data_IF_943477173093
#
_entry.id   IF_943477173093
#
_cell.length_a   1.000
_cell.length_b   1.000
_cell.length_c   1.000
_cell.angle_alpha   90.00
_cell.angle_beta   90.00
_cell.angle_gamma   90.00
#
_symmetry.space_group_name_H-M   'P 1'
#
loop_
_entity.id
_entity.type
_entity.pdbx_description
1 polymer ?
#
# COMPACT_ATOMS: atom_id res chain seq x y z
N UNK A 1 -26.18 16.35 -12.83
CA UNK A 1 -26.85 17.46 -12.48
C UNK A 1 -25.34 18.70 -11.92
N UNK A 2 -25.23 19.63 -13.19
CA UNK A 2 -24.29 20.60 -12.79
C UNK A 2 -25.01 21.32 -12.06
N UNK A 3 -24.39 21.62 -10.90
CA UNK A 3 -24.74 22.79 -9.85
C UNK A 3 -23.90 24.06 -10.59
N UNK A 4 -24.33 24.89 -11.18
CA UNK A 4 -23.69 26.42 -11.69
C UNK A 4 -23.29 26.98 -10.44
N UNK A 5 -21.86 26.82 -10.28
CA UNK A 5 -21.29 27.85 -9.20
C UNK A 5 -21.47 29.60 -9.42
N UNK A 6 -21.68 30.58 -8.72
CA UNK A 6 -22.06 31.84 -8.79
C UNK A 6 -20.56 32.48 -9.28
N UNK A 7 -20.44 33.07 -10.80
CA UNK A 7 -19.14 33.45 -11.87
C UNK A 7 -18.09 33.91 -10.71
N UNK A 8 -18.51 34.81 -9.61
CA UNK A 8 -17.42 35.67 -8.90
C UNK A 8 -16.81 34.70 -7.80
N UNK A 9 -17.31 33.20 -7.59
CA UNK A 9 -16.48 32.51 -6.91
C UNK A 9 -15.61 31.30 -7.65
N UNK A 10 -15.41 31.26 -8.88
CA UNK A 10 -15.21 30.44 -10.27
C UNK A 10 -13.53 31.00 -10.49
N UNK A 11 -12.68 32.46 -10.01
CA UNK A 11 -12.20 32.71 -10.65
C UNK A 11 -10.47 31.95 -9.83
N UNK A 12 -10.61 31.17 -8.72
CA UNK A 12 -9.92 30.90 -8.17
C UNK A 12 -10.16 28.78 -8.41
N UNK A 13 -11.11 28.95 -8.90
CA UNK A 13 -11.54 27.00 -8.96
C UNK A 13 -11.00 26.67 -10.24
N UNK A 14 -10.15 25.22 -9.80
CA UNK A 14 -9.50 24.78 -11.07
C UNK A 14 -10.23 23.18 -10.72
N UNK A 15 -11.11 22.48 -11.67
CA UNK A 15 -11.38 21.29 -12.30
C UNK A 15 -10.77 20.47 -12.80
N UNK A 16 -10.31 19.46 -12.17
CA UNK A 16 -9.48 18.71 -13.10
C UNK A 16 -10.34 17.06 -13.48
N UNK A 17 -10.86 16.98 -14.44
CA UNK A 17 -11.71 15.95 -14.82
C UNK A 17 -10.83 15.00 -15.26
N UNK A 18 -10.95 13.68 -14.81
CA UNK A 18 -10.57 12.63 -15.76
C UNK A 18 -11.59 11.48 -16.49
N UNK A 19 -10.74 11.07 -17.46
CA UNK A 19 -11.85 10.36 -18.23
C UNK A 19 -12.32 9.26 -17.84
N UNK A 20 -12.49 8.79 -16.95
CA UNK A 20 -13.13 7.82 -15.96
C UNK A 20 -13.05 7.81 -14.63
N UNK A 21 -13.34 6.81 -14.11
CA UNK A 21 -13.42 6.72 -12.50
C UNK A 21 -11.82 6.17 -12.03
N UNK A 22 -10.98 6.49 -12.16
CA UNK A 22 -9.43 5.45 -12.12
C UNK A 22 -9.49 5.49 -10.49
N UNK A 23 -9.93 5.95 -9.36
CA UNK A 23 -9.90 6.05 -8.15
C UNK A 23 -9.53 7.19 -7.61
N UNK A 24 -9.32 7.00 -6.07
CA UNK A 24 -8.91 8.48 -5.43
C UNK A 24 -7.65 8.55 -5.08
N UNK A 25 -6.59 7.61 -5.30
CA UNK A 25 -5.08 8.30 -5.57
C UNK A 25 -4.90 8.51 -6.77
N UNK A 26 -5.11 8.00 -7.94
CA UNK A 26 -5.14 8.70 -9.05
C UNK A 26 -6.06 10.11 -8.91
N UNK A 27 -6.76 10.27 -8.32
CA UNK A 27 -7.60 11.96 -8.43
C UNK A 27 -6.53 12.59 -7.39
N UNK A 28 -6.53 12.54 -6.49
CA UNK A 28 -5.14 12.77 -5.65
C UNK A 28 -4.02 13.21 -6.34
N UNK A 29 -3.48 12.35 -6.57
CA UNK A 29 -1.99 12.11 -7.95
C UNK A 29 -2.43 13.97 -9.06
N UNK A 30 -3.52 13.66 -9.73
CA UNK A 30 -3.88 14.41 -9.88
C UNK A 30 -3.78 16.24 -10.27
N UNK A 31 -4.35 16.05 -8.64
CA UNK A 31 -4.50 17.18 -7.66
C UNK A 31 -3.25 17.96 -7.41
N UNK A 32 -2.15 17.17 -7.08
CA UNK A 32 -0.57 17.53 -7.00
C UNK A 32 -0.25 17.98 -7.79
N UNK A 33 -0.19 17.11 -9.10
CA UNK A 33 0.25 18.02 -10.06
C UNK A 33 -0.25 19.26 -10.61
N UNK A 34 -1.51 19.57 -10.54
CA UNK A 34 -2.11 20.60 -10.94
C UNK A 34 -1.98 21.66 -9.64
N UNK A 35 -1.60 21.73 -9.09
CA UNK A 35 -1.11 22.33 -7.54
C UNK A 35 0.15 23.54 -8.42
N UNK A 36 -0.11 24.52 -7.65
CA UNK A 36 0.86 25.46 -8.03
C UNK A 36 1.41 26.30 -6.73
N UNK A 37 0.68 26.06 -5.57
CA UNK A 37 0.81 27.08 -4.46
C UNK A 37 2.31 26.52 -3.75
N UNK A 38 2.83 27.29 -2.82
CA UNK A 38 4.28 27.12 -1.87
C UNK A 38 4.00 26.12 -1.07
N UNK A 39 2.45 26.02 -0.49
CA UNK A 39 1.96 24.67 0.22
C UNK A 39 0.83 24.28 -0.59
N UNK A 40 0.57 22.77 -0.29
CA UNK A 40 -0.74 22.21 -0.63
C UNK A 40 -1.30 21.38 0.17
N UNK A 41 -2.01 21.70 0.59
CA UNK A 41 -3.65 20.85 1.20
C UNK A 41 -4.64 19.69 0.51
N UNK A 42 -4.27 18.80 1.27
CA UNK A 42 -5.06 17.61 0.60
C UNK A 42 -6.02 17.84 1.47
N UNK A 43 -7.34 17.23 1.24
CA UNK A 43 -8.50 17.53 2.08
C UNK A 43 -9.77 16.47 1.47
N UNK A 44 -10.33 15.53 2.16
CA UNK A 44 -11.32 14.89 1.78
C UNK A 44 -12.77 15.89 1.72
N UNK A 45 -13.57 15.86 0.49
CA UNK A 45 -14.99 16.74 0.33
C UNK A 45 -15.82 15.93 1.11
N UNK A 46 -15.67 15.09 2.26
CA UNK A 46 -17.12 14.77 2.64
C UNK A 46 -17.49 15.22 4.20
N UNK A 47 -16.66 16.42 4.74
CA UNK A 47 -17.18 17.45 5.82
C UNK A 47 -16.38 16.90 6.94
N UNK A 48 -15.83 15.48 6.84
CA UNK A 48 -14.92 15.08 8.59
C UNK A 48 -13.93 15.21 8.80
N UNK A 49 -13.12 16.65 8.21
CA UNK A 49 -12.25 17.73 8.31
C UNK A 49 -12.56 18.88 8.80
N UNK A 50 -12.32 19.32 9.74
CA UNK A 50 -12.46 20.93 10.43
C UNK A 50 -11.98 21.35 9.57
N UNK A 51 -12.28 22.91 9.13
CA UNK A 51 -11.32 23.57 8.35
C UNK A 51 -10.60 24.15 8.93
N UNK A 52 -10.43 24.66 10.53
CA UNK A 52 -10.20 25.67 11.43
C UNK A 52 -8.53 24.91 11.75
N UNK A 53 -8.65 23.30 11.38
CA UNK A 53 -6.99 22.44 11.51
C UNK A 53 -6.41 23.30 10.29
N UNK A 54 -6.42 23.79 9.74
CA UNK A 54 -6.22 24.34 8.29
C UNK A 54 -4.87 25.61 8.83
N UNK A 55 -5.68 26.34 9.19
CA UNK A 55 -5.03 27.57 10.57
C UNK A 55 -3.95 26.98 11.15
N UNK A 56 -3.67 26.03 11.99
CA UNK A 56 -3.09 24.96 12.62
C UNK A 56 -1.92 24.64 12.15
N UNK A 57 -1.91 23.80 10.75
CA UNK A 57 -1.31 23.09 9.97
C UNK A 57 -0.50 24.30 9.51
N UNK A 58 -0.89 25.41 8.90
CA UNK A 58 -0.38 26.32 8.54
C UNK A 58 0.63 27.26 9.42
N UNK A 59 0.14 27.40 10.50
CA UNK A 59 0.83 27.78 11.75
C UNK A 59 2.51 26.88 11.81
N UNK A 60 2.51 25.69 11.74
CA UNK A 60 3.49 24.82 11.88
C UNK A 60 4.32 24.57 10.72
N UNK A 61 3.86 25.06 9.62
CA UNK A 61 4.77 25.12 8.21
C UNK A 61 5.47 26.33 8.17
N UNK A 62 4.97 27.83 9.03
CA UNK A 62 5.41 28.50 9.15
C UNK A 62 6.30 28.47 10.10
N UNK A 63 6.56 27.60 11.27
CA UNK A 63 7.22 27.28 12.13
C UNK A 63 8.77 26.34 11.27
N UNK A 64 8.41 25.96 10.38
CA UNK A 64 9.25 25.29 9.76
C UNK A 64 9.23 23.57 9.00
N UNK A 65 7.83 23.34 9.77
CA UNK A 65 7.37 21.69 8.87
C UNK A 65 6.80 21.40 7.59
N UNK A 66 7.53 20.72 7.24
CA UNK A 66 7.73 20.16 5.85
C UNK A 66 6.39 19.51 5.16
N UNK A 67 5.99 19.35 6.51
CA UNK A 67 4.46 18.35 6.10
C UNK A 67 4.08 18.00 7.61
N UNK A 68 2.71 18.48 7.69
CA UNK A 68 1.63 18.10 8.73
C UNK A 68 0.45 17.54 8.36
N UNK A 69 0.08 16.31 8.85
CA UNK A 69 -0.54 15.11 8.33
C UNK A 69 -2.35 15.36 9.54
N UNK A 70 -3.13 15.16 9.44
CA UNK A 70 -4.08 14.93 10.82
C UNK A 70 -3.53 13.64 11.15
N UNK A 71 -4.41 13.69 12.39
CA UNK A 71 -4.22 12.11 13.02
C UNK A 71 -5.79 11.94 14.07
N UNK A 72 -6.53 11.03 13.97
CA UNK A 72 -7.79 10.99 14.76
C UNK A 72 -7.09 10.27 15.89
N UNK A 73 -7.44 11.21 16.97
CA UNK A 73 -7.59 10.76 18.53
C UNK A 73 -8.05 9.50 19.19
N UNK A 74 -9.65 9.23 18.52
CA UNK A 74 -10.10 8.01 18.74
C UNK A 74 -10.91 7.94 17.29
N UNK A 75 -10.60 5.91 17.88
CA UNK A 75 -11.36 5.11 17.07
C UNK A 75 -12.06 3.60 18.21
N UNK A 76 -12.70 4.53 18.75
CA UNK A 76 -14.09 3.85 19.68
C UNK A 76 -14.93 2.90 19.15
N UNK A 77 -15.27 3.01 17.61
CA UNK A 77 -16.21 2.32 16.90
C UNK A 77 -15.36 1.36 15.84
N UNK A 78 -14.06 1.13 15.98
CA UNK A 78 -13.79 0.09 14.96
C UNK A 78 -13.68 -1.44 15.43
N UNK A 79 -14.48 -1.96 14.94
CA UNK A 79 -13.94 -3.75 14.94
C UNK A 79 -13.28 -4.18 15.42
N UNK A 80 -12.32 -5.01 16.31
CA UNK A 80 -11.65 -5.59 16.66
C UNK A 80 -10.72 -6.45 15.89
N UNK A 81 -11.35 -7.17 14.74
CA UNK A 81 -10.89 -7.48 13.70
C UNK A 81 -10.20 -6.58 12.27
N UNK A 82 -11.10 -5.63 12.50
CA UNK A 82 -10.44 -4.58 11.33
C UNK A 82 -9.47 -3.59 12.32
N UNK A 83 -9.08 -3.47 13.75
CA UNK A 83 -7.78 -2.98 14.27
C UNK A 83 -6.85 -3.62 14.21
N UNK A 84 -6.64 -5.52 14.50
CA UNK A 84 -5.81 -6.46 14.12
C UNK A 84 -4.86 -6.58 12.75
N UNK A 85 -6.50 -6.30 12.20
CA UNK A 85 -5.89 -6.35 10.64
C UNK A 85 -4.72 -5.28 10.04
N UNK A 86 -5.34 -3.90 10.84
CA UNK A 86 -4.50 -2.82 9.90
C UNK A 86 -3.43 -2.74 10.76
N UNK A 87 -3.11 -3.12 12.06
CA UNK A 87 -1.86 -3.14 12.81
C UNK A 87 -1.19 -4.23 12.31
N UNK A 88 -1.16 -5.82 11.86
CA UNK A 88 -0.68 -6.56 11.07
C UNK A 88 -0.19 -5.74 9.72
N UNK A 89 -1.37 -5.06 8.99
CA UNK A 89 -0.73 -4.56 7.94
C UNK A 89 0.25 -3.76 7.65
N UNK A 90 0.26 -2.69 8.89
CA UNK A 90 1.16 -1.37 8.59
C UNK A 90 2.38 -1.87 9.42
N UNK A 91 2.60 -2.68 10.53
CA UNK A 91 3.94 -3.53 10.94
C UNK A 91 4.46 -4.54 9.84
N UNK A 92 3.72 -5.38 9.04
CA UNK A 92 4.65 -5.67 8.03
C UNK A 92 4.91 -4.57 6.54
N UNK A 93 4.08 -3.52 6.81
CA UNK A 93 4.85 -2.45 5.81
C UNK A 93 6.09 -1.48 5.91
N UNK A 94 6.09 -1.54 7.94
CA UNK A 94 7.22 -0.82 8.14
C UNK A 94 8.24 -1.57 8.06
N UNK A 95 8.33 -2.67 8.29
CA UNK A 95 9.41 -3.57 8.57
C UNK A 95 10.25 -3.86 6.97
N UNK A 96 9.68 -3.71 6.08
CA UNK A 96 9.94 -3.63 4.20
C UNK A 96 10.77 -2.42 3.80
N UNK A 97 11.72 -1.58 4.09
CA UNK A 97 12.64 -0.85 4.14
C UNK A 97 12.94 0.44 4.69
N UNK A 98 12.34 0.33 6.21
CA UNK A 98 12.60 1.44 6.72
C UNK A 98 11.27 2.54 6.83
N UNK A 99 10.17 2.57 6.21
CA UNK A 99 9.26 3.14 5.55
C UNK A 99 8.47 3.49 6.72
N UNK A 100 8.58 4.32 7.30
CA UNK A 100 7.81 4.24 8.78
C UNK A 100 6.41 5.20 8.06
N UNK A 101 5.43 4.62 7.96
CA UNK A 101 3.95 4.69 7.69
C UNK A 101 3.05 4.70 9.01
N UNK A 102 3.05 6.08 9.30
CA UNK A 102 2.00 6.85 10.73
C UNK A 102 0.50 5.84 10.77
N UNK A 103 0.63 4.76 11.64
CA UNK A 103 -0.56 3.67 11.10
C UNK A 103 -2.48 4.79 11.27
N UNK A 104 -2.52 6.03 12.17
CA UNK A 104 -3.47 7.03 11.73
C UNK A 104 -3.27 8.37 10.96
N UNK A 105 -2.65 8.38 9.90
CA UNK A 105 -2.74 9.61 9.58
C UNK A 105 -3.38 9.31 8.33
N UNK A 106 -4.36 9.97 7.96
CA UNK A 106 -5.43 10.50 7.07
C UNK A 106 -4.32 10.77 5.52
N UNK A 107 -5.53 11.36 4.53
CA UNK A 107 -4.95 11.95 3.41
C UNK A 107 -5.01 13.45 3.44
N UNK A 108 -5.81 13.90 4.75
CA UNK A 108 -5.43 14.89 5.09
C UNK A 108 -4.93 15.69 5.82
N UNK A 109 -3.78 16.71 4.92
CA UNK A 109 -2.14 16.83 5.58
C UNK A 109 -2.12 18.37 4.43
N UNK A 110 -1.09 19.00 5.10
CA UNK A 110 -0.39 19.77 4.38
C UNK A 110 0.82 19.60 3.83
N UNK A 111 1.43 19.59 2.52
CA UNK A 111 2.80 19.22 2.31
C UNK A 111 3.47 20.72 1.67
N UNK A 112 4.93 21.53 1.66
CA UNK A 112 5.29 22.13 1.09
C UNK A 112 5.68 22.01 0.01
N UNK A 113 6.26 22.91 -0.96
CA UNK A 113 6.33 22.75 -2.16
C UNK A 113 7.46 21.46 -2.95
N UNK A 114 8.21 21.41 -1.82
CA UNK A 114 9.29 20.54 -1.98
C UNK A 114 8.74 18.76 -2.15
N UNK A 115 7.60 18.75 -0.62
CA UNK A 115 7.51 17.58 -0.79
C UNK A 115 6.16 17.39 -2.28
N UNK A 116 5.76 18.36 -2.39
CA UNK A 116 5.07 18.03 -4.10
C UNK A 116 5.40 17.64 -5.44
N UNK A 117 6.55 18.61 -4.99
CA UNK A 117 7.62 18.16 -6.11
C UNK A 117 8.35 16.87 -6.01
N UNK A 118 8.69 16.43 -5.00
CA UNK A 118 9.07 14.38 -5.19
C UNK A 118 8.24 13.73 -5.51
N UNK A 119 7.10 13.80 -4.57
CA UNK A 119 5.79 12.94 -4.97
C UNK A 119 5.56 12.73 -6.30
N UNK A 120 5.47 14.12 -7.64
CA UNK A 120 5.32 14.03 -8.98
C UNK A 120 6.30 13.46 -9.45
N UNK A 121 7.42 13.36 -8.77
CA UNK A 121 8.99 13.03 -9.35
C UNK A 121 8.70 11.77 -9.42
N UNK A 122 8.07 11.08 -8.58
CA UNK A 122 7.94 9.41 -8.19
C UNK A 122 6.91 8.67 -9.98
N UNK A 123 7.98 7.68 -10.47
CA UNK A 123 7.53 7.15 -11.43
C UNK A 123 6.37 6.05 -11.58
N UNK A 124 6.00 5.32 -10.46
CA UNK A 124 5.14 4.63 -10.01
C UNK A 124 4.07 4.95 -10.14
N UNK A 125 3.19 3.75 -11.22
CA UNK A 125 1.97 4.01 -11.70
C UNK A 125 0.75 3.66 -11.04
N UNK A 126 1.03 2.17 -10.17
CA UNK A 126 0.25 1.99 -9.10
C UNK A 126 0.29 2.58 -7.58
N UNK A 127 -0.03 4.13 -7.48
CA UNK A 127 0.22 4.80 -6.25
C UNK A 127 -0.58 4.28 -5.14
N UNK A 128 -0.21 4.05 -3.90
CA UNK A 128 -0.52 3.99 -2.84
C UNK A 128 0.00 4.98 -1.95
N UNK A 129 -1.01 6.04 -2.04
CA UNK A 129 -0.23 7.45 -1.37
C UNK A 129 0.21 7.83 -0.04
N UNK A 130 -0.67 6.95 0.84
CA UNK A 130 -0.07 6.84 2.39
C UNK A 130 1.49 6.44 2.77
N UNK A 131 1.85 4.79 1.60
CA UNK A 131 3.31 4.67 1.41
C UNK A 131 4.27 5.73 0.86
N UNK A 132 3.52 6.45 0.10
CA UNK A 132 4.44 7.29 -1.07
C UNK A 132 4.83 8.51 0.19
N UNK A 133 3.76 8.97 0.88
CA UNK A 133 4.04 10.21 1.80
C UNK A 133 5.20 9.91 3.10
N UNK A 134 5.22 8.53 2.71
CA UNK A 134 6.61 7.98 3.70
C UNK A 134 7.84 7.53 3.01
N UNK A 135 7.45 7.15 2.34
CA UNK A 135 8.73 7.31 0.93
C UNK A 135 9.62 8.21 0.56
N UNK A 136 8.97 9.44 0.79
CA UNK A 136 9.99 10.58 0.49
C UNK A 136 10.53 11.16 1.14
N UNK A 137 10.70 10.54 2.04
CA UNK A 137 11.34 10.88 3.26
C UNK A 137 11.29 12.28 4.09
N UNK A 138 10.37 13.10 4.12
CA UNK A 138 10.49 14.18 4.52
C UNK A 138 9.64 13.73 6.24
N UNK A 139 10.52 14.85 7.18
CA UNK A 139 9.77 15.06 8.37
C UNK A 139 8.29 15.18 8.24
N UNK A 140 7.28 13.99 8.70
CA UNK A 140 6.14 15.05 9.34
C UNK A 140 5.53 15.09 10.82
N UNK A 141 4.95 16.09 10.73
CA UNK A 141 4.55 16.67 12.40
C UNK A 141 2.73 15.92 11.85
N UNK A 142 2.89 15.09 13.23
CA UNK A 142 0.85 14.72 13.28
C UNK A 142 0.23 15.75 14.54
N UNK A 143 -1.08 16.48 13.61
CA UNK A 143 -1.96 17.31 14.31
C UNK A 143 -2.77 16.57 14.40
N UNK A 144 -3.47 16.08 16.13
CA UNK A 144 -4.44 15.44 16.39
C UNK A 144 -5.56 16.49 16.23
N UNK A 145 -6.56 15.23 16.27
CA UNK A 145 -8.11 15.58 15.75
C UNK A 145 -9.41 15.29 16.22
N UNK A 146 -10.07 14.99 16.55
CA UNK A 146 -11.57 14.77 16.65
C UNK A 146 -12.35 14.74 15.52
N UNK A 147 -12.63 13.64 14.92
CA UNK A 147 -13.75 14.19 13.21
C UNK A 147 -14.76 14.05 13.45
N UNK A 148 -15.56 14.83 12.76
CA UNK A 148 -17.04 15.78 12.78
C UNK A 148 -17.81 14.58 12.10
N UNK A 149 -18.98 14.62 12.39
CA UNK A 149 -19.92 13.76 12.01
C UNK A 149 -19.94 13.61 10.29
N UNK A 150 -20.48 12.74 9.72
CA UNK A 150 -20.36 13.17 8.87
C UNK A 150 -21.88 13.23 8.04
N UNK A 151 -22.35 15.04 7.31
CA UNK A 151 -22.95 15.46 6.88
C UNK A 151 -23.54 14.50 5.96
N UNK A 152 -22.80 14.03 5.01
CA UNK A 152 -23.86 12.62 4.07
C UNK A 152 -23.25 11.29 3.81
N UNK A 153 -23.57 10.54 3.83
CA UNK A 153 -23.48 9.28 3.26
C UNK A 153 -22.70 8.69 3.77
N UNK A 154 -22.94 7.09 3.04
CA UNK A 154 -23.12 5.96 3.69
C UNK A 154 -21.39 5.04 3.38
N UNK A 155 -20.53 4.76 4.04
CA UNK A 155 -18.91 4.44 3.82
C UNK A 155 -19.16 3.24 2.73
N UNK A 156 -18.71 3.59 1.25
CA UNK A 156 -18.67 2.81 0.31
C UNK A 156 -17.68 1.64 -0.03
N UNK A 157 -16.77 2.10 1.03
CA UNK A 157 -15.55 1.00 0.89
C UNK A 157 -16.05 -0.46 1.85
N UNK A 158 -16.30 -0.95 1.07
CA UNK A 158 -16.48 -2.83 1.13
C UNK A 158 -15.51 -3.66 1.21
N UNK A 159 -15.86 -4.54 2.05
CA UNK A 159 -14.41 -5.80 2.72
C UNK A 159 -13.84 -5.97 1.65
N UNK A 160 -14.04 -6.37 0.72
CA UNK A 160 -13.25 -6.82 -1.23
C UNK A 160 -12.15 -5.68 -1.27
N UNK A 161 -13.15 -4.39 -1.12
CA UNK A 161 -12.29 -2.90 -2.02
C UNK A 161 -11.02 -2.97 -0.66
N UNK A 162 -10.70 -3.19 0.45
CA UNK A 162 -9.93 -2.93 1.40
C UNK A 162 -8.88 -3.47 1.40
N UNK A 163 -9.46 -5.04 1.54
CA UNK A 163 -8.70 -6.47 1.16
C UNK A 163 -7.39 -5.99 -0.15
N UNK A 164 -8.40 -5.25 -1.35
CA UNK A 164 -7.64 -5.08 -2.36
C UNK A 164 -6.60 -4.19 -2.41
N UNK A 165 -6.78 -2.61 -1.72
CA UNK A 165 -5.81 -2.00 -1.57
C UNK A 165 -5.07 -2.15 -0.50
N UNK A 166 -5.20 -3.12 0.68
CA UNK A 166 -4.18 -3.66 1.06
C UNK A 166 -3.49 -4.28 0.60
N UNK A 167 -3.83 -5.49 -0.30
CA UNK A 167 -2.64 -6.20 -1.33
C UNK A 167 -2.03 -4.86 -1.96
N UNK A 168 -2.76 -4.29 -2.62
CA UNK A 168 -1.81 -3.53 -3.78
C UNK A 168 -0.94 -2.76 -2.90
N UNK A 169 -1.17 -2.20 -1.66
CA UNK A 169 -0.38 -1.20 -0.89
C UNK A 169 1.03 -1.87 -0.50
N UNK A 170 0.51 -3.59 -0.18
CA UNK A 170 1.26 -4.32 0.37
C UNK A 170 2.30 -5.31 -1.03
N UNK A 171 2.29 -5.20 -2.33
CA UNK A 171 3.12 -5.38 -3.25
C UNK A 171 3.74 -4.63 -3.64
N UNK A 172 3.32 -3.07 -3.70
CA UNK A 172 4.23 -1.99 -4.11
C UNK A 172 5.30 -1.67 -3.00
N UNK A 173 5.12 -1.97 -1.58
CA UNK A 173 6.12 -1.49 -0.56
C UNK A 173 6.67 -2.70 -0.33
N UNK A 174 6.85 -3.74 -0.29
CA UNK A 174 7.33 -5.44 0.49
C UNK A 174 7.28 -6.48 -0.33
N UNK A 175 8.74 -6.85 -0.75
CA UNK A 175 8.62 -7.99 -1.23
C UNK A 175 8.39 -9.11 -0.41
N UNK A 176 7.88 -8.87 1.02
CA UNK A 176 7.77 -10.11 1.90
C UNK A 176 7.02 -10.92 1.02
N UNK A 177 5.73 -10.71 0.68
CA UNK A 177 4.82 -12.00 -0.51
C UNK A 177 5.52 -12.78 -1.06
N UNK A 178 6.50 -11.87 -2.03
CA UNK A 178 7.36 -13.19 -2.64
C UNK A 178 8.73 -13.68 -2.60
N UNK A 179 8.85 -13.56 -1.13
CA UNK A 179 10.31 -13.97 -0.06
C UNK A 179 9.45 -15.21 0.61
N UNK A 180 8.53 -15.01 1.04
CA UNK A 180 7.28 -16.26 1.69
C UNK A 180 6.84 -17.32 0.54
N UNK A 181 6.80 -17.15 -0.38
CA UNK A 181 6.73 -18.01 -1.65
C UNK A 181 7.86 -18.75 -2.44
N UNK A 182 8.99 -17.46 -2.38
CA UNK A 182 9.92 -18.33 -2.97
C UNK A 182 11.04 -19.51 -1.38
N UNK A 183 10.35 -18.78 -0.28
CA UNK A 183 11.03 -19.51 0.34
C UNK A 183 10.30 -21.10 0.93
N UNK A 184 8.75 -21.27 0.75
CA UNK A 184 7.87 -22.16 0.39
C UNK A 184 8.03 -22.99 -0.64
N UNK A 185 8.86 -22.18 -1.95
CA UNK A 185 9.15 -23.29 -2.80
C UNK A 185 10.48 -23.89 -2.72
N UNK A 186 11.63 -23.59 -1.82
CA UNK A 186 12.66 -23.60 -1.55
C UNK A 186 12.81 -24.99 -0.56
N UNK A 187 11.71 -24.59 0.38
CA UNK A 187 11.26 -26.18 1.19
C UNK A 187 10.61 -27.44 0.61
N UNK A 188 10.15 -27.16 -0.16
CA UNK A 188 8.91 -27.74 -1.26
C UNK A 188 10.58 -28.58 -1.87
N UNK A 189 10.92 -27.74 -2.69
CA UNK A 189 12.34 -28.56 -3.58
C UNK A 189 13.39 -29.71 -2.54
N UNK A 190 13.62 -29.12 -1.32
CA UNK A 190 14.17 -29.69 -0.50
C UNK A 190 13.81 -31.18 -0.39
N UNK A 191 12.53 -31.05 0.02
CA UNK A 191 11.80 -32.54 0.80
C UNK A 191 11.37 -33.15 -0.88
N UNK A 192 11.20 -32.77 -2.14
CA UNK A 192 11.05 -33.31 -2.98
C UNK A 192 12.37 -34.14 -3.22
N UNK A 193 13.89 -33.43 -3.23
CA UNK A 193 14.99 -33.91 -3.73
C UNK A 193 15.09 -35.26 -2.20
N UNK A 194 15.00 -34.75 -1.33
CA UNK A 194 15.22 -35.75 -0.22
C UNK A 194 14.29 -37.10 -0.87
N UNK A 195 12.98 -37.08 -1.01
CA UNK A 195 12.06 -38.07 -0.92
C UNK A 195 12.81 -38.84 -2.52
N UNK A 196 13.09 -37.78 -3.82
CA UNK A 196 13.56 -38.44 -4.48
C UNK A 196 14.72 -39.09 -4.02
N UNK A 197 15.83 -38.95 -3.62
CA UNK A 197 16.64 -39.88 -3.18
C UNK A 197 16.71 -40.69 -2.48
N UNK A 198 15.84 -40.84 -1.56
CA UNK A 198 15.05 -41.74 -0.90
C UNK A 198 14.59 -42.92 -1.66
N UNK A 199 13.57 -42.51 -2.82
CA UNK A 199 13.69 -43.72 -3.86
C UNK A 199 14.92 -44.49 -4.42
N UNK A 200 15.57 -43.35 -4.93
CA UNK A 200 16.71 -44.12 -5.79
C UNK A 200 17.68 -44.95 -4.73
N UNK A 201 17.64 -44.86 -3.53
CA UNK A 201 18.35 -45.50 -2.40
C UNK A 201 17.62 -46.66 -2.15
N UNK A 202 16.29 -46.78 -1.91
CA UNK A 202 15.46 -47.78 -1.91
C UNK A 202 15.38 -48.48 -3.01
N UNK A 203 15.32 -48.11 -4.64
CA UNK A 203 16.03 -49.06 -5.41
C UNK A 203 16.62 -50.01 -5.74
N UNK A 204 17.91 -49.22 -5.15
CA UNK A 204 19.55 -49.65 -5.36
C UNK A 204 19.46 -51.11 -4.06
N UNK A 205 18.78 -50.77 -3.27
CA UNK A 205 18.91 -51.67 -1.94
C UNK A 205 17.52 -52.91 -2.44
N UNK A 206 16.54 -52.55 -2.48
CA UNK A 206 15.64 -53.44 -2.49
C UNK A 206 15.00 -54.07 -3.65
N UNK A 207 15.59 -53.17 -4.79
CA UNK A 207 14.72 -53.51 -5.86
C UNK A 207 13.36 -52.87 -5.85
N UNK A 208 12.47 -52.66 -7.13
CA UNK A 208 11.33 -52.44 -7.41
C UNK A 208 10.32 -53.20 -8.26
N UNK A 209 9.62 -53.83 -8.37
CA UNK A 209 8.87 -54.49 -9.09
C UNK A 209 8.31 -53.81 -10.45
N UNK A 210 7.92 -52.81 -10.28
CA UNK A 210 7.46 -52.03 -11.08
C UNK A 210 8.41 -51.16 -12.51
N UNK A 211 9.10 -51.81 -13.74
CA UNK A 211 10.09 -51.02 -14.04
C UNK A 211 8.79 -49.78 -14.80
N UNK A 212 10.59 -48.72 -14.10
CA UNK A 212 10.04 -46.93 -14.78
C UNK A 212 9.57 -46.70 -13.59
N UNK A 213 8.92 -47.10 -12.62
CA UNK A 213 7.96 -45.90 -11.83
C UNK A 213 8.97 -45.14 -11.35
N UNK A 214 10.21 -45.94 -10.53
CA UNK A 214 11.35 -44.47 -9.89
C UNK A 214 11.76 -43.78 -10.50
N UNK A 215 12.29 -44.35 -11.73
CA UNK A 215 12.40 -42.71 -12.92
C UNK A 215 11.73 -42.05 -12.87
N UNK A 216 10.28 -42.06 -13.28
CA UNK A 216 9.24 -41.40 -13.56
C UNK A 216 9.34 -40.53 -12.78
N UNK A 217 8.79 -40.91 -11.29
CA UNK A 217 8.99 -40.21 -10.03
C UNK A 217 10.35 -39.09 -9.89
N UNK A 218 11.11 -40.13 -9.71
CA UNK A 218 12.45 -39.29 -9.25
C UNK A 218 12.39 -38.24 -10.97
N UNK A 219 12.09 -38.10 -11.78
CA UNK A 219 12.29 -37.01 -13.08
C UNK A 219 11.22 -35.99 -12.33
N UNK A 220 9.87 -36.30 -12.15
CA UNK A 220 8.99 -35.35 -12.30
C UNK A 220 9.27 -34.45 -10.72
N UNK A 221 10.03 -35.41 -9.59
CA UNK A 221 10.06 -34.68 -8.70
C UNK A 221 11.54 -33.64 -8.67
N UNK A 222 12.17 -34.02 -9.40
CA UNK A 222 13.66 -33.28 -9.99
C UNK A 222 12.88 -31.85 -10.47
N UNK A 223 12.18 -32.25 -11.85
CA UNK A 223 11.87 -31.02 -12.82
C UNK A 223 10.52 -30.23 -11.67
N UNK A 224 10.50 -30.87 -11.03
CA UNK A 224 9.31 -29.72 -9.81
C UNK A 224 10.02 -28.84 -9.15
N UNK A 225 11.09 -29.63 -8.40
CA UNK A 225 12.15 -28.77 -7.50
C UNK A 225 12.62 -27.52 -8.53
N UNK A 226 13.31 -28.17 -9.39
CA UNK A 226 14.03 -26.95 -10.40
C UNK A 226 13.37 -25.73 -10.49
N UNK A 227 11.70 -26.32 -11.09
CA UNK A 227 10.97 -25.41 -11.57
C UNK A 227 10.40 -23.92 -10.19
N UNK A 228 10.19 -24.95 -8.94
CA UNK A 228 10.13 -24.59 -7.80
C UNK A 228 11.34 -23.32 -7.48
N UNK A 229 12.41 -23.80 -7.97
CA UNK A 229 13.43 -22.90 -7.14
C UNK A 229 13.55 -21.64 -8.28
N UNK A 230 13.55 -22.10 -9.59
CA UNK A 230 13.30 -20.75 -10.35
C UNK A 230 12.61 -20.01 -10.44
N UNK A 231 11.05 -20.55 -10.06
CA UNK A 231 10.01 -19.52 -9.22
C UNK A 231 10.34 -18.69 -8.88
N UNK A 232 11.05 -19.22 -7.58
CA UNK A 232 11.78 -18.59 -6.41
C UNK A 232 12.87 -17.49 -6.64
N UNK A 233 13.69 -17.30 -7.81
CA UNK A 233 14.79 -16.44 -8.29
C UNK A 233 13.95 -15.20 -9.02
N UNK A 234 13.01 -15.60 -9.54
CA UNK A 234 12.20 -15.30 -10.57
C UNK A 234 11.43 -14.06 -9.62
N UNK A 235 10.71 -14.28 -8.35
CA UNK A 235 10.45 -14.02 -7.91
C UNK A 235 10.86 -13.24 -6.30
N UNK A 236 12.11 -13.00 -6.96
CA UNK A 236 13.12 -12.15 -5.77
C UNK A 236 13.84 -10.72 -6.60
N UNK A 237 13.81 -10.83 -7.96
CA UNK A 237 14.33 -9.94 -9.04
C UNK A 237 12.83 -9.05 -9.12
#
# INVERSE_FOLDING_TARGET
>A
TRKESSAASDVYKRQVQLSRNFGKEAALSAGLESATGDVVICMDADMQHPPALIEQMLARWAAGAEMVYAVRETREDESWIKRTGARWFYKLLSGARGVDVPAHAGDFRLMNRGVVDALNALPERTRFMKGLYAWVGFKGEALPYTPEERMHGNSRFGSMRLARLALDGLTAFTTWPLRLVSLVGVLFAVLSMAYATYLVVEYLVSGNEVSGWTTIVTAVLFFAGVNLISLGVVGEY
#
